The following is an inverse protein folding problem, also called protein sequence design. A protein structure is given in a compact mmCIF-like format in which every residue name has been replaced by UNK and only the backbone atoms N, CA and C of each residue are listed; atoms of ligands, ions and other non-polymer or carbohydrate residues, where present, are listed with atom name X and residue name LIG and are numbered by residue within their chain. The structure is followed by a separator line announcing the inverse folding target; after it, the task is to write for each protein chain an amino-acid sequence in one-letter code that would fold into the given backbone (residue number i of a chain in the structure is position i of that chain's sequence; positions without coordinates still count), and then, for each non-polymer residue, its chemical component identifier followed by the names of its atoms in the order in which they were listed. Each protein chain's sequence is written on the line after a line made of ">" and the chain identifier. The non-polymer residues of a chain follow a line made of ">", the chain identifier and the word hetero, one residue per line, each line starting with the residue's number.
data_IF_321169538954
#
_entry.id   IF_321169538954
#
_cell.length_a   1.000
_cell.length_b   1.000
_cell.length_c   1.000
_cell.angle_alpha   90.00
_cell.angle_beta   90.00
_cell.angle_gamma   90.00
#
_symmetry.space_group_name_H-M   'P 1'
#
loop_
_entity.id
_entity.type
_entity.pdbx_description
1 polymer ?
#
# COMPACT_ATOMS: atom_id res chain seq x y z
N UNK A 1 -16.48 59.18 62.64
CA UNK A 1 -16.05 57.38 62.48
C UNK A 1 -16.24 57.14 63.89
N UNK A 2 -17.22 56.50 64.69
CA UNK A 2 -16.97 56.46 65.85
C UNK A 2 -16.14 54.96 66.55
N UNK A 3 -15.15 55.37 67.85
CA UNK A 3 -14.04 54.05 67.51
C UNK A 3 -14.39 52.56 68.28
N UNK A 4 -16.20 52.21 68.12
CA UNK A 4 -16.75 51.16 68.25
C UNK A 4 -16.88 50.30 66.79
N UNK A 5 -17.35 51.65 66.04
CA UNK A 5 -17.99 51.45 64.49
C UNK A 5 -16.75 50.68 64.02
N UNK A 6 -15.25 51.28 63.85
CA UNK A 6 -14.51 50.49 63.46
C UNK A 6 -14.08 49.43 64.07
N UNK A 7 -14.28 49.09 65.34
CA UNK A 7 -13.57 48.12 65.47
C UNK A 7 -15.02 46.85 65.10
N UNK A 8 -15.92 47.23 64.61
CA UNK A 8 -17.10 46.12 64.19
C UNK A 8 -16.81 45.50 62.80
N UNK A 9 -16.00 46.94 61.98
CA UNK A 9 -15.86 46.54 60.67
C UNK A 9 -14.48 45.94 60.68
N UNK A 10 -13.67 46.29 61.28
CA UNK A 10 -12.35 45.27 60.99
C UNK A 10 -12.45 43.94 61.60
N UNK A 11 -13.46 43.44 62.73
CA UNK A 11 -14.21 41.73 63.07
C UNK A 11 -15.10 41.56 61.91
N UNK A 12 -15.69 42.20 61.44
CA UNK A 12 -16.38 41.74 60.08
C UNK A 12 -15.55 41.32 58.66
N UNK A 13 -14.38 42.44 58.43
CA UNK A 13 -13.31 42.04 57.58
C UNK A 13 -12.92 40.93 58.03
N UNK A 14 -12.52 40.72 59.02
CA UNK A 14 -11.85 39.41 59.70
C UNK A 14 -12.20 38.03 59.57
N UNK A 15 -13.68 38.11 59.54
CA UNK A 15 -14.68 37.00 59.79
C UNK A 15 -14.91 36.51 58.36
N UNK A 16 -14.52 37.41 56.86
CA UNK A 16 -15.24 37.73 55.69
C UNK A 16 -13.82 36.95 55.02
N UNK A 17 -12.74 37.46 55.60
CA UNK A 17 -11.23 36.95 54.92
C UNK A 17 -11.45 35.44 55.75
N UNK A 18 -11.47 35.03 57.07
CA UNK A 18 -11.43 33.91 57.36
C UNK A 18 -12.61 32.88 56.40
N UNK A 19 -13.65 33.26 55.95
CA UNK A 19 -13.96 32.25 55.62
C UNK A 19 -14.23 32.16 53.89
N UNK A 20 -13.39 33.59 53.09
CA UNK A 20 -12.91 33.10 52.03
C UNK A 20 -11.79 32.55 51.63
N UNK A 21 -10.68 31.82 52.57
CA UNK A 21 -9.62 31.30 52.91
C UNK A 21 -10.31 29.95 52.98
N UNK A 22 -11.16 29.93 54.28
CA UNK A 22 -11.56 28.31 54.33
C UNK A 22 -12.48 27.92 52.55
N UNK A 23 -12.73 28.72 52.53
CA UNK A 23 -13.95 28.30 50.49
C UNK A 23 -12.50 27.82 49.58
N UNK A 24 -11.02 28.45 49.81
CA UNK A 24 -10.23 28.53 49.36
C UNK A 24 -9.44 27.40 48.99
N UNK A 25 -9.70 26.78 50.23
CA UNK A 25 -8.72 25.94 50.37
C UNK A 25 -9.44 24.33 50.45
N UNK A 26 -11.08 24.43 50.07
CA UNK A 26 -11.54 23.15 50.12
C UNK A 26 -12.05 23.16 48.37
N UNK A 27 -11.82 24.44 47.51
CA UNK A 27 -11.91 23.83 46.53
C UNK A 27 -10.62 23.46 45.86
N UNK A 28 -9.63 24.22 46.45
CA UNK A 28 -7.68 23.27 45.82
C UNK A 28 -8.52 21.52 46.52
N UNK A 29 -9.02 21.09 47.25
CA UNK A 29 -8.96 19.98 47.81
C UNK A 29 -9.50 18.86 47.26
N UNK A 30 -10.60 20.00 46.69
CA UNK A 30 -12.03 19.39 45.51
C UNK A 30 -10.88 19.23 43.90
N UNK A 31 -10.18 19.92 43.80
CA UNK A 31 -9.55 20.05 42.43
C UNK A 31 -8.10 19.04 42.84
N UNK A 32 -7.75 19.11 44.02
CA UNK A 32 -6.87 17.75 44.05
C UNK A 32 -7.68 16.51 43.92
N UNK A 33 -8.41 16.07 44.41
CA UNK A 33 -9.62 14.70 44.24
C UNK A 33 -9.68 14.68 43.02
N UNK A 34 -10.13 15.82 42.16
CA UNK A 34 -10.86 15.50 40.84
C UNK A 34 -9.48 14.88 39.85
N UNK A 35 -8.48 15.78 39.93
CA UNK A 35 -7.13 15.30 39.10
C UNK A 35 -6.74 13.79 39.60
N UNK A 36 -7.10 13.84 40.79
CA UNK A 36 -6.31 11.61 41.14
C UNK A 36 -6.97 11.19 40.79
N UNK A 37 -8.21 10.97 41.01
CA UNK A 37 -9.78 9.83 40.00
C UNK A 37 -9.46 10.07 38.49
N UNK A 38 -9.32 11.26 38.07
CA UNK A 38 -8.65 10.90 36.47
C UNK A 38 -7.52 10.75 36.51
N UNK A 39 -6.41 10.59 37.16
CA UNK A 39 -5.10 9.97 37.13
C UNK A 39 -5.32 8.51 36.98
N UNK A 40 -6.28 7.87 38.14
CA UNK A 40 -6.60 6.21 38.61
C UNK A 40 -7.39 5.70 37.34
N UNK A 41 -8.54 6.29 36.93
CA UNK A 41 -9.43 5.83 35.61
C UNK A 41 -8.20 5.75 34.50
N UNK A 42 -7.39 6.50 34.43
CA UNK A 42 -6.02 6.57 33.48
C UNK A 42 -5.92 5.21 33.58
N UNK A 43 -5.07 5.03 35.00
CA UNK A 43 -4.19 3.92 35.17
C UNK A 43 -5.01 2.78 34.57
N UNK A 44 -6.10 2.61 35.32
CA UNK A 44 -6.77 1.21 35.33
C UNK A 44 -7.53 0.83 33.49
N UNK A 45 -7.63 2.16 32.94
CA UNK A 45 -7.72 1.49 31.47
C UNK A 45 -6.63 1.25 30.57
N UNK A 46 -5.48 1.79 30.72
CA UNK A 46 -4.21 1.13 30.53
C UNK A 46 -3.60 0.26 30.87
N UNK A 47 -4.19 -0.25 32.08
CA UNK A 47 -4.07 -2.10 32.42
C UNK A 47 -4.76 -2.80 31.72
N UNK A 48 -6.62 -2.39 31.74
CA UNK A 48 -6.98 -3.10 31.26
C UNK A 48 -6.59 -3.59 29.70
N UNK A 49 -6.27 -2.07 28.51
CA UNK A 49 -5.32 -2.61 27.46
C UNK A 49 -4.30 -3.13 27.05
N UNK A 50 -3.46 -2.99 28.27
CA UNK A 50 -2.19 -3.94 28.35
C UNK A 50 -2.49 -5.46 28.86
N UNK A 51 -3.75 -5.68 29.77
CA UNK A 51 -4.25 -7.23 29.69
C UNK A 51 -4.61 -7.90 28.52
N UNK A 52 -5.48 -6.97 27.41
CA UNK A 52 -5.99 -7.55 26.48
C UNK A 52 -4.64 -7.79 25.09
N UNK A 53 -3.91 -6.89 25.17
CA UNK A 53 -2.60 -6.84 24.27
C UNK A 53 -1.91 -8.12 25.41
N UNK A 54 -1.71 -8.40 26.12
CA UNK A 54 -0.70 -9.37 26.70
C UNK A 54 -1.84 -10.29 27.51
N UNK A 55 -2.45 -11.54 27.47
CA UNK A 55 -2.91 -12.16 28.10
C UNK A 55 -2.03 -12.94 29.28
N UNK A 56 -2.73 -12.89 29.98
CA UNK A 56 -0.85 -13.63 30.74
C UNK A 56 -1.13 -15.56 30.90
N UNK A 57 -2.14 -15.73 30.28
CA UNK A 57 -2.26 -17.31 29.80
C UNK A 57 -2.06 -18.15 28.65
N UNK A 58 -1.19 -17.54 27.98
CA UNK A 58 -1.08 -17.96 26.67
C UNK A 58 -0.30 -19.56 26.20
N UNK A 59 -0.32 -20.11 25.36
CA UNK A 59 0.58 -21.45 24.96
C UNK A 59 1.56 -20.63 24.47
N UNK A 60 2.66 -21.24 24.58
CA UNK A 60 4.12 -21.28 23.86
C UNK A 60 4.00 -21.10 22.33
N UNK A 61 2.79 -21.83 22.04
CA UNK A 61 2.40 -22.01 20.37
C UNK A 61 1.58 -21.01 20.07
N UNK A 62 0.52 -20.58 20.94
CA UNK A 62 -0.43 -19.31 20.50
C UNK A 62 0.06 -17.76 20.89
N UNK A 63 1.23 -18.03 21.44
CA UNK A 63 2.44 -16.98 21.66
C UNK A 63 3.05 -16.62 20.87
N UNK A 64 3.94 -17.44 19.67
CA UNK A 64 4.32 -17.65 18.77
C UNK A 64 3.80 -17.25 17.83
N UNK A 65 2.40 -17.66 17.45
CA UNK A 65 1.55 -17.71 16.30
C UNK A 65 0.99 -16.02 16.13
N UNK A 66 0.47 -15.41 17.88
CA UNK A 66 0.40 -13.93 17.54
C UNK A 66 1.64 -12.97 17.51
N UNK A 67 2.67 -13.29 17.92
CA UNK A 67 3.75 -12.65 17.69
C UNK A 67 4.45 -12.63 16.26
N UNK A 68 3.83 -13.97 15.78
CA UNK A 68 4.48 -13.85 13.43
C UNK A 68 3.30 -12.84 12.89
N UNK A 69 1.84 -13.36 13.46
CA UNK A 69 0.92 -12.71 12.38
C UNK A 69 0.91 -10.88 12.85
N UNK A 70 1.61 -10.99 14.29
CA UNK A 70 1.58 -9.05 14.26
C UNK A 70 2.93 -8.62 13.85
N UNK A 71 3.95 -9.60 13.58
CA UNK A 71 4.99 -8.65 12.44
C UNK A 71 4.69 -8.98 10.70
N UNK A 72 3.58 -10.13 10.37
CA UNK A 72 3.36 -9.73 9.30
C UNK A 72 2.18 -8.40 8.95
N UNK A 73 1.52 -8.33 9.92
CA UNK A 73 0.54 -7.25 10.17
C UNK A 73 1.08 -5.86 10.01
N UNK A 74 2.10 -5.81 10.43
CA UNK A 74 3.24 -4.57 10.96
C UNK A 74 3.92 -4.17 9.40
N UNK A 75 4.28 -5.75 8.95
CA UNK A 75 4.90 -5.21 7.65
C UNK A 75 4.40 -4.70 6.56
N UNK A 76 2.67 -5.69 6.84
CA UNK A 76 1.77 -4.90 5.56
C UNK A 76 1.76 -3.65 5.53
N UNK A 77 1.17 -3.15 6.70
CA UNK A 77 1.03 -1.45 6.86
C UNK A 77 1.69 -1.01 6.72
N UNK A 78 3.14 -1.09 6.96
CA UNK A 78 4.57 -0.10 6.51
C UNK A 78 4.21 -0.30 4.88
N UNK A 79 3.65 -1.60 4.37
CA UNK A 79 4.19 -1.69 2.94
C UNK A 79 2.96 -0.66 1.97
N UNK A 80 1.81 -1.03 2.81
CA UNK A 80 0.65 -0.15 2.40
C UNK A 80 0.87 1.55 2.62
N UNK A 81 1.34 1.95 3.73
CA UNK A 81 1.54 3.21 3.97
C UNK A 81 2.78 4.15 2.77
N UNK A 82 3.86 2.97 2.45
CA UNK A 82 4.84 3.43 1.19
C UNK A 82 4.46 3.25 0.79
N UNK A 83 3.40 2.28 -0.23
CA UNK A 83 2.33 2.72 -1.28
C UNK A 83 1.68 4.18 -1.30
N UNK A 84 0.91 4.01 -0.29
CA UNK A 84 0.02 5.78 -0.58
C UNK A 84 1.04 6.67 -0.52
N UNK A 85 2.17 6.86 0.10
CA UNK A 85 3.27 7.92 0.03
C UNK A 85 3.45 8.32 -1.63
N UNK A 86 3.47 7.08 -1.96
CA UNK A 86 3.86 7.21 -3.38
C UNK A 86 3.11 6.87 -4.66
N UNK A 87 2.14 6.49 -4.12
CA UNK A 87 0.72 6.54 -5.36
C UNK A 87 0.43 8.44 -5.51
N UNK A 88 1.22 8.32 -6.81
CA UNK A 88 0.47 9.38 -8.12
C UNK A 88 -0.95 9.72 -8.06
N UNK A 89 -1.59 10.50 -7.86
CA UNK A 89 -3.15 10.50 -8.50
C UNK A 89 -3.05 11.20 -10.22
N UNK A 90 -3.70 10.08 -10.71
CA UNK A 90 -3.46 9.86 -12.30
C UNK A 90 -4.72 11.47 -12.55
N UNK A 91 -5.59 12.03 -11.93
CA UNK A 91 -6.47 13.34 -12.29
C UNK A 91 -5.39 14.38 -12.08
N UNK A 92 -5.14 14.91 -10.90
CA UNK A 92 -4.36 16.13 -10.34
C UNK A 92 -2.73 16.00 -10.28
N UNK A 93 -2.56 14.87 -10.90
CA UNK A 93 -0.55 14.56 -10.73
C UNK A 93 -0.04 14.79 -9.25
N UNK A 94 -0.54 14.80 -8.28
CA UNK A 94 -0.30 15.03 -7.18
C UNK A 94 -0.03 13.46 -6.05
N UNK A 95 0.87 13.78 -5.01
CA UNK A 95 1.27 11.93 -4.42
C UNK A 95 0.04 11.95 -3.21
N UNK A 96 0.35 10.71 -2.51
CA UNK A 96 -0.41 10.70 -1.19
C UNK A 96 -2.18 10.06 -1.63
N UNK A 97 -2.74 9.83 -2.61
CA UNK A 97 -3.73 9.02 -3.24
C UNK A 97 -3.99 8.87 -4.41
N UNK A 98 -5.02 7.96 -4.32
CA UNK A 98 -5.50 7.12 -5.59
C UNK A 98 -6.70 8.14 -6.53
N UNK A 99 -6.03 8.15 -7.84
CA UNK A 99 -7.45 9.21 -8.18
C UNK A 99 -9.12 9.01 -7.88
N UNK A 100 -9.31 7.70 -7.68
CA UNK A 100 -10.46 8.02 -7.21
C UNK A 100 -10.45 8.30 -6.31
N UNK A 101 -9.74 8.53 -4.89
CA UNK A 101 -9.94 9.56 -3.37
C UNK A 101 -9.34 10.81 -3.81
N UNK A 102 -10.01 11.55 -4.92
CA UNK A 102 -9.21 12.92 -5.93
C UNK A 102 -9.99 13.94 -4.62
N UNK A 103 -9.62 14.63 -4.13
CA UNK A 103 -10.20 15.92 -3.43
C UNK A 103 -10.59 16.91 -4.74
N UNK A 104 -9.73 16.78 -5.72
CA UNK A 104 -9.90 17.92 -6.83
C UNK A 104 -10.64 17.73 -8.14
N UNK A 105 -11.04 16.15 -8.82
CA UNK A 105 -12.00 15.61 -9.39
C UNK A 105 -12.54 14.11 -9.02
N UNK A 106 -13.64 14.42 -8.10
CA UNK A 106 -14.17 13.20 -7.62
C UNK A 106 -15.17 12.83 -8.53
N UNK A 107 -15.93 13.87 -9.54
CA UNK A 107 -16.54 13.38 -10.77
C UNK A 107 -16.68 12.53 -11.69
N UNK A 108 -15.53 12.78 -12.68
CA UNK A 108 -15.35 12.15 -13.87
C UNK A 108 -14.87 10.85 -14.41
N UNK A 109 -14.67 10.17 -13.18
CA UNK A 109 -14.06 9.01 -12.53
C UNK A 109 -15.02 7.68 -12.40
N UNK A 110 -16.44 8.15 -12.41
CA UNK A 110 -17.02 7.00 -11.28
C UNK A 110 -18.00 6.56 -12.69
N UNK A 111 -17.66 6.73 -13.93
CA UNK A 111 -18.63 5.86 -15.10
C UNK A 111 -17.91 4.62 -15.57
N UNK A 112 -18.59 4.08 -15.50
CA UNK A 112 -18.10 2.69 -16.49
C UNK A 112 -17.94 3.03 -17.81
N UNK A 113 -16.52 3.08 -18.31
CA UNK A 113 -16.29 3.01 -19.66
C UNK A 113 -16.96 2.22 -20.73
N UNK A 114 -17.94 1.43 -20.31
CA UNK A 114 -18.38 0.62 -21.49
C UNK A 114 -19.81 0.68 -21.66
N UNK A 115 -20.91 1.17 -20.36
CA UNK A 115 -21.94 1.13 -20.26
C UNK A 115 -22.49 2.88 -20.10
N UNK A 116 -21.47 3.65 -19.84
CA UNK A 116 -21.58 5.03 -19.26
C UNK A 116 -22.47 5.21 -17.69
N UNK A 117 -22.70 4.30 -17.25
CA UNK A 117 -23.50 3.88 -15.94
C UNK A 117 -22.30 4.95 -14.62
N UNK A 118 -22.82 5.81 -13.99
CA UNK A 118 -21.87 6.04 -12.84
C UNK A 118 -21.92 4.91 -10.90
N UNK A 119 -22.47 4.38 -11.58
CA UNK A 119 -22.76 2.97 -10.35
C UNK A 119 -21.89 1.61 -10.10
N UNK A 120 -21.02 1.22 -11.15
CA UNK A 120 -19.93 0.39 -10.97
C UNK A 120 -19.22 0.76 -11.47
N UNK A 121 -17.97 0.09 -11.66
CA UNK A 121 -16.15 -0.02 -12.82
C UNK A 121 -16.67 -1.15 -13.88
N UNK A 122 -15.95 -0.97 -14.41
CA UNK A 122 -15.56 -1.45 -15.80
C UNK A 122 -15.56 -3.51 -15.23
N UNK A 123 -15.09 -3.70 -14.48
CA UNK A 123 -15.02 -5.01 -13.50
C UNK A 123 -16.75 -5.64 -12.92
N UNK A 124 -16.97 -4.89 -12.62
CA UNK A 124 -18.33 -5.37 -11.54
C UNK A 124 -19.54 -4.77 -12.89
N UNK A 125 -19.26 -4.75 -14.59
CA UNK A 125 -20.24 -4.36 -14.95
C UNK A 125 -20.74 -5.63 -15.32
N UNK A 126 -22.46 -5.47 -15.37
CA UNK A 126 -23.52 -6.29 -15.68
C UNK A 126 -23.51 -6.40 -16.99
N UNK A 127 -23.40 -5.63 -18.13
CA UNK A 127 -23.36 -5.80 -19.98
C UNK A 127 -22.22 -7.17 -19.74
N UNK A 128 -21.46 -7.31 -19.13
CA UNK A 128 -20.27 -8.46 -19.25
C UNK A 128 -18.64 -8.33 -19.94
N UNK A 129 -17.76 -9.19 -19.61
CA UNK A 129 -16.83 -8.42 -20.56
C UNK A 129 -16.60 -8.92 -22.03
N UNK A 130 -17.15 -7.73 -22.51
CA UNK A 130 -16.98 -8.64 -23.84
C UNK A 130 -15.15 -8.18 -24.27
N UNK A 131 -14.94 -9.36 -24.18
CA UNK A 131 -13.22 -9.70 -25.57
C UNK A 131 -12.68 -8.63 -26.13
N UNK A 132 -13.60 -8.01 -27.10
CA UNK A 132 -13.37 -6.50 -27.78
C UNK A 132 -13.09 -5.59 -28.22
N UNK A 133 -12.70 -5.02 -26.44
CA UNK A 133 -11.76 -4.02 -26.49
C UNK A 133 -12.28 -2.67 -26.84
N UNK A 134 -13.23 -2.78 -27.01
CA UNK A 134 -14.42 -1.58 -27.06
C UNK A 134 -14.92 -0.98 -26.19
N UNK A 135 -14.40 0.48 -25.20
CA UNK A 135 -15.11 0.82 -24.40
C UNK A 135 -15.64 2.39 -24.97
N UNK A 136 -16.19 2.38 -25.67
CA UNK A 136 -17.07 3.67 -26.08
C UNK A 136 -16.93 4.94 -25.18
N UNK A 137 -17.06 4.70 -23.94
CA UNK A 137 -17.27 5.76 -23.09
C UNK A 137 -15.85 6.18 -22.16
N UNK A 138 -14.41 5.57 -22.51
CA UNK A 138 -12.84 5.57 -22.33
C UNK A 138 -13.25 6.56 -23.40
N UNK A 139 -12.40 7.30 -23.06
CA UNK A 139 -11.24 8.57 -23.32
C UNK A 139 -9.71 8.18 -23.31
N UNK A 140 -9.31 8.01 -24.94
CA UNK A 140 -7.53 7.84 -24.58
C UNK A 140 -6.78 8.72 -23.72
N UNK A 141 -5.59 8.51 -23.18
CA UNK A 141 -4.61 9.55 -22.48
C UNK A 141 -4.06 9.85 -23.02
N UNK A 142 -3.46 9.09 -24.80
CA UNK A 142 -2.62 9.86 -25.37
C UNK A 142 -3.08 10.56 -26.62
N UNK A 143 -4.41 10.34 -27.33
CA UNK A 143 -4.94 10.96 -28.57
C UNK A 143 -6.16 11.35 -28.06
N UNK A 144 -6.73 11.37 -27.09
CA UNK A 144 -8.22 12.20 -26.62
C UNK A 144 -8.88 11.54 -27.25
N UNK A 145 -9.08 10.59 -28.15
CA UNK A 145 -10.39 9.97 -28.91
C UNK A 145 -10.94 9.55 -27.75
N UNK A 146 -12.33 8.80 -28.37
CA UNK A 146 -13.19 7.81 -27.59
C UNK A 146 -13.17 6.59 -28.08
N UNK A 147 -13.80 5.44 -27.16
CA UNK A 147 -13.56 4.24 -27.69
C UNK A 147 -12.32 3.41 -27.82
N UNK A 148 -11.51 3.53 -26.77
CA UNK A 148 -10.70 3.09 -26.77
C UNK A 148 -9.55 3.64 -25.76
N UNK A 149 -8.61 2.54 -25.20
CA UNK A 149 -7.61 3.30 -23.77
C UNK A 149 -5.88 3.65 -24.69
N UNK A 150 -5.57 4.13 -23.76
CA UNK A 150 -4.03 4.43 -24.46
C UNK A 150 -3.01 2.81 -24.62
N UNK A 151 -3.46 1.67 -24.07
CA UNK A 151 -2.47 0.68 -24.79
C UNK A 151 -3.43 -0.34 -26.22
N UNK A 152 -4.70 0.21 -26.58
CA UNK A 152 -4.96 -0.10 -27.76
C UNK A 152 -5.07 1.04 -28.88
N UNK A 153 -4.40 2.27 -28.14
CA UNK A 153 -4.27 3.30 -29.14
C UNK A 153 -3.38 3.08 -30.45
N UNK A 154 -3.53 3.36 -31.80
CA UNK A 154 -2.82 3.12 -32.76
C UNK A 154 -1.59 4.47 -32.64
N UNK A 155 -2.06 5.69 -32.38
CA UNK A 155 -1.31 6.27 -31.82
C UNK A 155 -0.19 5.94 -30.97
N UNK A 156 0.06 5.26 -29.94
CA UNK A 156 0.64 5.04 -29.01
C UNK A 156 1.72 4.13 -29.37
N UNK A 157 2.54 4.77 -29.74
CA UNK A 157 3.96 4.38 -29.83
C UNK A 157 4.88 3.28 -28.73
N UNK A 158 4.01 3.63 -27.57
CA UNK A 158 5.10 2.68 -26.40
C UNK A 158 4.21 1.50 -25.90
N UNK A 159 3.03 1.26 -26.49
CA UNK A 159 1.95 -0.12 -26.84
C UNK A 159 1.79 0.22 -25.10
N UNK A 160 1.53 -0.86 -24.21
CA UNK A 160 1.26 -1.29 -23.14
C UNK A 160 2.40 -0.86 -21.95
N UNK A 161 3.26 -0.91 -22.49
CA UNK A 161 4.57 -0.46 -21.48
C UNK A 161 4.64 1.35 -21.08
N UNK A 162 3.99 1.30 -20.23
CA UNK A 162 4.30 2.99 -19.10
C UNK A 162 5.47 3.68 -19.25
N UNK A 163 6.78 2.76 -18.66
CA UNK A 163 8.08 3.13 -18.79
C UNK A 163 8.74 3.23 -20.55
N UNK A 164 8.05 2.72 -21.40
CA UNK A 164 8.92 2.45 -22.72
C UNK A 164 9.17 0.66 -22.66
N UNK A 165 9.32 0.28 -23.75
CA UNK A 165 9.55 -0.85 -23.59
C UNK A 165 9.20 -2.21 -24.82
N UNK A 166 9.78 -3.49 -25.16
CA UNK A 166 8.76 -4.56 -25.54
C UNK A 166 8.87 -5.54 -24.84
N UNK A 167 8.21 -6.70 -25.40
CA UNK A 167 8.09 -8.16 -24.62
C UNK A 167 9.35 -8.43 -25.18
N UNK A 168 10.26 -8.91 -23.99
CA UNK A 168 11.32 -9.35 -23.82
C UNK A 168 11.43 -10.50 -25.11
N UNK A 169 10.23 -11.10 -25.03
CA UNK A 169 10.61 -12.69 -26.00
C UNK A 169 10.48 -12.72 -27.51
N UNK A 170 9.77 -11.59 -27.46
CA UNK A 170 9.28 -11.17 -29.32
C UNK A 170 8.86 -9.68 -29.63
N UNK A 171 9.67 -8.40 -29.24
CA UNK A 171 10.04 -7.12 -29.14
C UNK A 171 8.68 -6.40 -29.56
N UNK A 172 7.76 -7.11 -29.34
CA UNK A 172 6.32 -6.72 -29.52
C UNK A 172 5.59 -5.60 -28.40
N UNK A 173 5.44 -4.82 -28.25
CA UNK A 173 4.92 -3.78 -27.25
C UNK A 173 3.07 -3.79 -27.49
N UNK A 174 2.56 -4.40 -27.83
CA UNK A 174 0.95 -4.80 -27.43
C UNK A 174 0.62 -5.72 -26.48
N UNK A 175 1.62 -6.26 -25.88
CA UNK A 175 1.13 -7.11 -24.95
C UNK A 175 2.26 -7.44 -23.69
N UNK A 176 2.01 -8.07 -22.10
CA UNK A 176 3.11 -8.29 -21.42
C UNK A 176 3.81 -9.41 -21.67
N UNK A 177 5.04 -9.87 -21.26
CA UNK A 177 5.98 -10.77 -21.72
C UNK A 177 4.76 -12.15 -21.21
N UNK A 178 4.04 -12.33 -19.99
CA UNK A 178 3.27 -13.46 -19.31
C UNK A 178 2.12 -13.57 -20.72
N UNK A 179 1.75 -13.01 -21.52
CA UNK A 179 0.99 -12.77 -22.20
C UNK A 179 1.37 -12.90 -23.88
N UNK A 180 2.57 -13.47 -23.61
CA UNK A 180 3.46 -13.19 -25.35
C UNK A 180 3.17 -14.76 -26.19
N UNK A 181 1.98 -14.25 -27.51
CA UNK A 181 1.59 -15.58 -28.42
C UNK A 181 2.51 -16.48 -28.55
N UNK A 182 4.60 -15.93 -28.43
CA UNK A 182 5.16 -16.77 -28.88
C UNK A 182 5.29 -18.17 -27.93
N UNK A 183 5.37 -19.26 -28.78
CA UNK A 183 5.63 -20.51 -27.58
C UNK A 183 6.99 -20.64 -26.51
N UNK A 184 6.88 -20.99 -25.38
CA UNK A 184 8.63 -20.95 -24.57
C UNK A 184 9.16 -22.21 -25.76
N UNK A 185 8.62 -23.47 -25.96
CA UNK A 185 9.49 -23.92 -27.23
C UNK A 185 9.95 -23.44 -27.85
N UNK A 186 9.22 -22.87 -28.54
CA UNK A 186 10.03 -22.43 -30.32
C UNK A 186 11.16 -21.50 -29.65
N UNK A 187 10.85 -20.92 -28.45
CA UNK A 187 11.90 -19.91 -27.78
C UNK A 187 13.27 -21.00 -27.23
N UNK A 188 13.15 -22.25 -27.61
CA UNK A 188 14.22 -23.15 -26.79
C UNK A 188 14.89 -23.32 -27.49
N UNK A 189 14.61 -23.75 -28.86
CA UNK A 189 14.50 -24.17 -30.28
C UNK A 189 15.32 -23.40 -30.62
N UNK A 190 15.36 -21.78 -31.05
CA UNK A 190 15.83 -20.72 -31.59
C UNK A 190 16.99 -20.47 -30.64
N UNK A 191 16.76 -20.47 -29.62
CA UNK A 191 18.16 -19.86 -28.70
C UNK A 191 19.14 -20.86 -28.94
N UNK A 192 18.78 -22.27 -28.61
CA UNK A 192 19.95 -23.44 -28.63
C UNK A 192 20.38 -23.27 -29.78
N UNK A 193 19.81 -23.26 -31.03
CA UNK A 193 20.32 -23.04 -32.67
C UNK A 193 20.97 -21.74 -32.49
N UNK A 194 20.68 -20.70 -32.16
CA UNK A 194 21.93 -19.51 -32.45
C UNK A 194 22.92 -19.89 -31.59
N UNK A 195 22.72 -20.44 -30.30
CA UNK A 195 23.83 -20.88 -29.42
C UNK A 195 25.19 -21.91 -30.73
N UNK A 196 24.35 -22.37 -30.93
CA UNK A 196 25.10 -23.57 -31.69
C UNK A 196 25.70 -22.82 -33.25
N UNK A 197 25.07 -21.98 -34.12
CA UNK A 197 25.41 -21.29 -34.94
C UNK A 197 27.07 -20.30 -34.30
N UNK A 198 26.60 -19.78 -33.07
CA UNK A 198 27.75 -18.80 -32.70
C UNK A 198 28.81 -19.56 -31.68
N UNK A 199 29.11 -20.93 -32.05
CA UNK A 199 29.75 -21.48 -31.62
C UNK A 199 31.03 -22.23 -32.81
N UNK A 200 30.33 -22.27 -33.88
CA UNK A 200 30.72 -22.25 -35.61
C UNK A 200 31.47 -21.05 -35.89
N UNK A 201 30.99 -20.12 -35.64
CA UNK A 201 31.93 -18.97 -36.09
C UNK A 201 33.11 -18.57 -35.04
N UNK A 202 33.42 -18.86 -34.22
CA UNK A 202 35.06 -19.27 -33.27
C UNK A 202 35.71 -19.62 -33.88
N UNK A 203 35.77 -20.65 -34.78
CA UNK A 203 36.20 -21.74 -35.11
C UNK A 203 37.16 -20.52 -36.39
N UNK A 204 37.26 -20.26 -37.09
CA UNK A 204 37.83 -19.60 -38.56
C UNK A 204 38.73 -18.21 -38.23
N UNK A 205 38.73 -17.56 -37.12
CA UNK A 205 39.43 -16.13 -36.40
C UNK A 205 40.88 -16.52 -35.65
N UNK A 206 41.92 -17.42 -36.37
CA UNK A 206 42.76 -16.94 -35.31
C UNK A 206 43.77 -16.10 -36.09
N UNK A 207 44.47 -14.81 -34.81
CA UNK A 207 45.45 -14.61 -34.73
C UNK A 207 45.19 -13.53 -33.79
N UNK A 208 45.85 -12.79 -32.95
CA UNK A 208 46.71 -12.15 -31.97
C UNK A 208 46.24 -10.62 -31.48
N UNK A 209 46.55 -10.78 -30.13
CA UNK A 209 46.14 -9.24 -29.35
C UNK A 209 45.82 -9.77 -28.40
N UNK A 210 46.87 -10.00 -27.34
CA UNK A 210 46.49 -9.27 -25.74
C UNK A 210 45.92 -8.52 -24.84
N UNK A 211 45.37 -8.83 -23.92
CA UNK A 211 44.57 -7.78 -22.70
C UNK A 211 44.22 -8.65 -21.82
N UNK A 212 44.57 -8.61 -20.83
CA UNK A 212 44.47 -8.63 -19.49
C UNK A 212 43.12 -8.69 -18.67
N UNK A 213 42.33 -9.51 -17.68
CA UNK A 213 42.24 -9.26 -16.65
C UNK A 213 40.68 -9.81 -16.61
N UNK A 214 39.86 -10.19 -15.26
CA UNK A 214 38.77 -11.03 -15.12
C UNK A 214 38.70 -11.67 -14.77
N UNK A 215 38.87 -11.45 -12.95
CA UNK A 215 38.59 -12.15 -11.92
C UNK A 215 37.41 -13.25 -11.43
N UNK A 216 38.20 -14.44 -10.79
CA UNK A 216 37.81 -15.88 -10.64
C UNK A 216 37.02 -15.28 -9.85
N UNK A 217 35.11 -16.47 -9.50
CA UNK A 217 35.19 -16.86 -7.85
C UNK A 217 33.15 -17.38 -8.60
N UNK A 218 33.07 -18.48 -8.10
CA UNK A 218 32.64 -19.64 -8.54
C UNK A 218 31.49 -20.44 -8.19
N UNK A 219 31.63 -21.35 -8.93
CA UNK A 219 29.80 -22.53 -8.96
C UNK A 219 30.06 -22.52 -7.60
N UNK A 220 28.58 -22.67 -7.16
CA UNK A 220 27.25 -23.67 -6.34
C UNK A 220 26.80 -24.60 -7.15
N UNK A 221 26.84 -25.34 -6.76
CA UNK A 221 26.27 -26.48 -7.12
C UNK A 221 25.45 -26.39 -5.40
N UNK A 222 24.34 -27.17 -5.83
CA UNK A 222 23.76 -28.10 -4.30
C UNK A 222 22.13 -27.65 -4.64
N UNK A 223 21.31 -28.94 -5.10
CA UNK A 223 20.20 -30.09 -4.14
C UNK A 223 19.00 -29.06 -3.81
N UNK A 224 18.35 -29.77 -4.20
CA UNK A 224 16.89 -29.75 -3.67
C UNK A 224 15.54 -30.05 -4.21
N UNK A 225 15.12 -31.12 -4.52
CA UNK A 225 13.56 -31.29 -5.08
C UNK A 225 12.75 -31.29 -4.12
N UNK A 226 12.16 -30.36 -4.31
CA UNK A 226 10.71 -30.22 -3.48
C UNK A 226 9.86 -29.86 -4.76
N UNK A 227 8.85 -31.51 -4.81
CA UNK A 227 7.41 -31.83 -4.53
C UNK A 227 6.96 -30.63 -4.60
N UNK A 228 6.55 -29.78 -5.31
CA UNK A 228 5.63 -28.49 -5.06
C UNK A 228 3.95 -29.34 -5.18
N UNK A 229 3.25 -29.39 -3.99
CA UNK A 229 1.64 -29.98 -4.33
C UNK A 229 1.47 -28.69 -4.36
N UNK A 230 0.30 -29.24 -6.02
CA UNK A 230 -0.65 -28.22 -6.55
C UNK A 230 -1.87 -27.67 -5.46
N UNK A 231 -2.09 -27.03 -4.83
CA UNK A 231 -3.20 -26.56 -4.14
C UNK A 231 -4.35 -26.27 -4.92
N UNK A 232 -5.27 -27.16 -5.55
CA UNK A 232 -6.24 -26.60 -6.54
C UNK A 232 -7.42 -25.96 -5.51
N UNK A 233 -7.66 -24.91 -6.07
CA UNK A 233 -8.63 -23.88 -5.24
C UNK A 233 -10.15 -24.56 -5.88
N UNK A 234 -11.16 -24.81 -5.13
CA UNK A 234 -12.35 -25.75 -5.12
C UNK A 234 -13.24 -23.89 -5.54
N UNK A 235 -13.56 -24.19 -7.41
CA UNK A 235 -14.44 -23.21 -7.37
C UNK A 235 -15.60 -23.41 -6.19
N UNK A 236 -16.18 -22.16 -5.30
CA UNK A 236 -17.65 -22.85 -5.13
C UNK A 236 -18.00 -21.61 -5.75
N UNK A 237 -19.73 -22.14 -6.39
CA UNK A 237 -20.22 -21.70 -7.51
C UNK A 237 -21.12 -20.88 -6.45
N UNK A 238 -21.56 -19.97 -6.79
CA UNK A 238 -22.82 -19.08 -6.31
C UNK A 238 -23.83 -19.48 -7.13
#
# INVERSE_FOLDING_TARGET
>A
MDKTERRRLARKRKKEKLAAEGKAKNSLSKERKEKKAKKDIKKETAKEANKRKNPANMTKEERKEKYTKLAHDKTVEKGLKKLHKNTVCFVCRSKGHAAFNCPKNSQKLKICFKCGSSEHRLDDCPKGSDRTGNLPFAECFVCGGKGHLSGACPLNSRGVYVNGGSCKICGGVDHLETRCPKDKRERKRERDEKRAVSLQGKADVGIEGEGEGGDNQPEREGGGDKKKKVQTCKVINF
#
